data_IF_623785423578
#
_entry.id   IF_623785423578
#
_cell.length_a   1.000
_cell.length_b   1.000
_cell.length_c   1.000
_cell.angle_alpha   90.00
_cell.angle_beta   90.00
_cell.angle_gamma   90.00
#
_symmetry.space_group_name_H-M   'P 1'
#
loop_
_entity.id
_entity.type
_entity.pdbx_description
1 polymer ?
#
# COMPACT_ATOMS: atom_id res chain seq x y z
N UNK A 1 6.78 -13.52 17.34
CA UNK A 1 6.13 -13.09 16.10
C UNK A 1 6.97 -12.17 15.52
N UNK A 2 7.22 -11.64 14.54
CA UNK A 2 7.73 -10.96 13.87
C UNK A 2 7.02 -10.04 12.57
N UNK A 3 6.80 -8.46 13.21
CA UNK A 3 5.82 -7.68 12.11
C UNK A 3 6.47 -6.38 11.77
N UNK A 4 6.71 -6.35 10.04
CA UNK A 4 7.11 -5.10 9.68
C UNK A 4 5.56 -4.45 9.41
N UNK A 5 5.88 -3.13 10.55
CA UNK A 5 4.71 -2.13 10.17
C UNK A 5 4.76 -1.28 9.13
N UNK A 6 5.81 -0.59 8.74
CA UNK A 6 5.50 -0.21 7.28
C UNK A 6 6.14 -0.61 6.03
N UNK A 7 5.74 -1.08 5.45
CA UNK A 7 5.78 -1.37 4.33
C UNK A 7 5.34 -0.93 3.15
N UNK A 8 5.55 -0.90 2.22
CA UNK A 8 5.00 -0.11 0.40
C UNK A 8 4.77 -1.13 -0.13
N UNK A 9 3.77 -1.40 -1.41
CA UNK A 9 3.71 -1.78 -2.69
C UNK A 9 3.18 -0.75 -3.42
N UNK A 10 3.19 -1.04 -4.61
CA UNK A 10 2.40 -0.40 -5.75
C UNK A 10 1.77 -1.55 -7.06
N UNK A 11 0.55 -0.85 -7.59
CA UNK A 11 -0.09 -1.70 -8.67
C UNK A 11 1.18 -2.11 -9.64
N UNK A 12 1.23 -3.04 -10.59
CA UNK A 12 2.37 -3.25 -11.13
C UNK A 12 2.43 -2.47 -12.27
N UNK A 13 1.36 -1.97 -12.71
CA UNK A 13 1.35 -0.59 -13.73
C UNK A 13 1.93 0.70 -13.90
N UNK A 14 1.94 0.85 -12.38
CA UNK A 14 2.89 2.23 -11.60
C UNK A 14 4.25 1.87 -11.12
N UNK A 15 4.63 0.63 -10.41
CA UNK A 15 5.55 0.79 -9.47
C UNK A 15 6.73 1.23 -10.18
N UNK A 16 7.19 0.69 -11.10
CA UNK A 16 8.36 1.38 -12.12
C UNK A 16 8.22 3.10 -11.85
N UNK A 17 7.46 3.57 -11.74
CA UNK A 17 7.13 5.15 -12.07
C UNK A 17 7.37 5.90 -10.36
N UNK A 18 6.48 5.35 -9.88
CA UNK A 18 6.44 5.04 -8.16
C UNK A 18 7.51 5.53 -7.91
N UNK A 19 8.35 4.20 -8.31
CA UNK A 19 9.91 4.28 -7.27
C UNK A 19 10.85 5.19 -7.99
N UNK A 20 10.51 5.51 -8.94
CA UNK A 20 11.29 6.31 -9.88
C UNK A 20 11.74 7.85 -8.99
N UNK A 21 9.54 8.54 -8.82
CA UNK A 21 9.53 9.70 -7.89
C UNK A 21 10.09 9.28 -6.58
N UNK A 22 9.65 8.23 -6.37
CA UNK A 22 11.26 8.14 -4.21
C UNK A 22 12.42 8.47 -4.54
N UNK A 23 13.02 7.94 -5.56
CA UNK A 23 14.67 7.61 -5.85
C UNK A 23 14.90 9.48 -6.39
N UNK A 24 13.93 10.07 -7.03
CA UNK A 24 14.50 11.50 -7.62
C UNK A 24 13.91 12.69 -6.19
N UNK A 25 12.84 12.13 -5.25
CA UNK A 25 12.30 13.10 -4.74
C UNK A 25 13.42 13.27 -3.45
N UNK A 26 13.88 11.36 -3.08
CA UNK A 26 14.47 11.48 -1.47
C UNK A 26 16.29 11.43 -1.76
N UNK A 27 16.54 11.13 -2.56
CA UNK A 27 17.49 11.36 -3.37
C UNK A 27 18.02 9.54 -2.97
N UNK A 28 17.53 8.60 -2.56
CA UNK A 28 17.77 7.37 -2.23
C UNK A 28 17.89 6.56 -3.49
N UNK A 29 18.97 5.36 -3.18
CA UNK A 29 18.60 4.40 -4.33
C UNK A 29 17.91 3.17 -3.77
N UNK A 30 16.90 2.53 -4.54
CA UNK A 30 15.63 1.33 -4.27
C UNK A 30 16.55 0.17 -4.31
N UNK A 31 16.27 -0.84 -3.80
CA UNK A 31 16.74 -2.38 -4.01
C UNK A 31 15.59 -2.96 -4.73
N UNK A 32 14.56 -2.52 -4.45
CA UNK A 32 13.51 -3.40 -4.90
C UNK A 32 12.27 -2.52 -5.98
N UNK A 33 12.13 -3.05 -6.94
CA UNK A 33 11.29 -2.36 -8.25
C UNK A 33 9.89 -2.25 -7.13
N UNK A 34 9.59 -2.03 -6.23
CA UNK A 34 8.31 -1.38 -5.41
C UNK A 34 7.28 -2.62 -5.57
N UNK A 35 6.83 -3.77 -6.57
CA UNK A 35 6.19 -4.38 -6.66
C UNK A 35 5.37 -5.44 -5.14
N UNK A 36 4.25 -5.62 -5.73
CA UNK A 36 3.87 -6.69 -4.43
C UNK A 36 4.38 -7.66 -4.38
N UNK A 37 5.40 -8.87 -5.46
CA UNK A 37 5.80 -9.79 -5.37
C UNK A 37 7.43 -9.40 -5.35
N UNK A 38 7.83 -7.93 -5.53
CA UNK A 38 9.08 -7.99 -4.62
C UNK A 38 9.13 -7.68 -3.13
N UNK A 39 7.77 -7.66 -2.33
CA UNK A 39 7.75 -7.30 -0.56
C UNK A 39 7.65 -8.57 -0.48
N UNK A 40 6.83 -9.04 -1.19
CA UNK A 40 6.84 -10.78 -0.22
C UNK A 40 7.65 -11.48 -0.30
N UNK A 41 8.31 -11.55 -1.75
CA UNK A 41 9.80 -11.83 -1.56
C UNK A 41 10.76 -11.29 -0.66
N UNK A 42 11.08 -10.66 -0.10
CA UNK A 42 11.40 -9.96 0.82
C UNK A 42 11.20 -10.45 2.22
N UNK A 43 9.78 -10.38 2.54
CA UNK A 43 9.53 -10.63 3.80
C UNK A 43 9.05 -12.29 3.62
N UNK A 44 8.90 -13.28 2.62
CA UNK A 44 9.24 -14.75 3.03
C UNK A 44 10.54 -14.69 3.27
N UNK A 45 11.67 -14.13 2.81
CA UNK A 45 13.25 -14.23 3.37
C UNK A 45 13.80 -13.96 4.64
N UNK A 46 13.28 -12.53 4.94
CA UNK A 46 12.90 -12.45 6.36
C UNK A 46 11.81 -13.16 7.49
N UNK A 47 11.37 -14.05 6.87
CA UNK A 47 10.27 -14.84 7.61
C UNK A 47 9.74 -14.01 8.70
N UNK A 48 8.86 -13.02 8.09
CA UNK A 48 8.02 -12.32 8.77
C UNK A 48 7.01 -13.38 9.51
N UNK A 49 6.42 -12.66 9.91
CA UNK A 49 4.70 -13.24 10.50
C UNK A 49 3.85 -12.50 9.79
N UNK A 50 3.87 -11.13 9.71
CA UNK A 50 3.12 -10.25 9.61
C UNK A 50 3.51 -9.15 8.55
N UNK A 51 2.82 -8.18 7.96
CA UNK A 51 3.26 -7.19 7.27
C UNK A 51 2.11 -6.17 7.47
N UNK A 52 1.68 -4.91 7.45
CA UNK A 52 1.70 -3.76 7.39
C UNK A 52 1.47 -3.24 6.27
N UNK A 53 0.88 -3.02 4.50
CA UNK A 53 1.15 -2.93 3.33
C UNK A 53 0.32 -1.25 3.22
N UNK A 54 1.25 -0.50 2.98
CA UNK A 54 0.68 1.05 3.37
C UNK A 54 0.31 1.50 1.95
N UNK A 55 -0.46 2.26 1.58
CA UNK A 55 -0.88 3.17 -0.08
C UNK A 55 -0.67 4.10 0.29
N UNK A 56 -0.58 5.53 -0.44
CA UNK A 56 -0.61 6.58 -0.42
C UNK A 56 -1.33 7.41 -1.89
N UNK A 57 -2.28 8.07 -1.70
CA UNK A 57 -2.82 9.20 -2.46
C UNK A 57 -1.53 10.25 -2.05
N UNK A 58 -0.89 10.81 -2.78
CA UNK A 58 -0.25 11.48 -2.77
C UNK A 58 -0.63 13.21 -3.55
N UNK A 59 -1.91 12.61 -4.38
CA UNK A 59 -2.72 13.89 -5.24
C UNK A 59 -4.13 12.90 -4.92
N UNK A 60 -5.27 14.15 -4.73
CA UNK A 60 -6.74 13.80 -4.29
C UNK A 60 -7.33 13.13 -5.45
N UNK A 61 -6.68 12.78 -6.40
CA UNK A 61 -7.48 12.21 -7.48
C UNK A 61 -6.78 10.35 -7.75
N UNK A 62 -5.65 9.96 -6.89
CA UNK A 62 -4.98 9.36 -6.70
C UNK A 62 -5.82 8.33 -5.31
N UNK A 63 -7.41 8.96 -4.83
CA UNK A 63 -7.43 8.75 -3.99
C UNK A 63 -8.13 6.91 -3.96
N UNK A 64 -9.46 7.22 -5.12
CA UNK A 64 -10.14 6.32 -5.56
C UNK A 64 -9.50 5.27 -5.88
N UNK A 65 -8.09 5.57 -6.95
CA UNK A 65 -7.85 4.06 -7.54
C UNK A 65 -6.52 3.38 -6.75
N UNK A 66 -5.96 4.27 -5.51
CA UNK A 66 -5.33 3.49 -4.54
C UNK A 66 -5.84 2.54 -3.71
N UNK A 67 -7.26 3.40 -3.19
CA UNK A 67 -7.96 2.45 -2.25
C UNK A 67 -9.40 0.97 -3.62
N UNK A 68 -8.95 1.41 -4.45
CA UNK A 68 -9.69 0.16 -5.30
C UNK A 68 -8.73 -0.99 -5.27
N UNK A 69 -7.32 -0.91 -5.56
CA UNK A 69 -6.63 -1.45 -5.97
C UNK A 69 -6.49 -2.16 -4.25
N UNK A 70 -6.26 -1.60 -3.06
CA UNK A 70 -6.10 -2.15 -1.55
C UNK A 70 -7.58 -3.23 -1.68
N UNK A 71 -8.58 -2.96 -1.86
CA UNK A 71 -9.98 -3.46 -1.71
C UNK A 71 -9.92 -4.94 -2.41
N UNK A 72 -9.11 -4.86 -4.09
CA UNK A 72 -9.47 -5.90 -4.89
C UNK A 72 -8.19 -6.95 -4.12
N UNK A 73 -7.22 -6.43 -3.78
CA UNK A 73 -5.96 -7.37 -2.43
C UNK A 73 -6.87 -7.57 -1.07
N UNK A 74 -7.35 -7.36 -0.77
CA UNK A 74 -7.83 -7.70 0.62
C UNK A 74 -8.99 -8.64 0.34
N UNK A 75 -9.83 -8.90 -0.98
CA UNK A 75 -10.82 -9.68 -1.27
C UNK A 75 -10.13 -10.85 -1.67
N UNK A 76 -8.65 -10.96 -2.24
CA UNK A 76 -8.33 -12.24 -2.32
C UNK A 76 -7.98 -13.61 -1.05
N UNK A 77 -8.08 -14.19 -1.31
CA UNK A 77 -7.86 -15.83 -0.19
C UNK A 77 -6.26 -15.64 -0.41
N UNK A 78 -5.66 -16.43 0.64
CA UNK A 78 -4.39 -16.33 0.26
C UNK A 78 -3.63 -17.27 -0.92
N UNK A 79 -4.43 -18.87 -1.06
CA UNK A 79 -4.32 -19.22 -2.34
C UNK A 79 -4.61 -18.53 -3.70
N UNK A 80 -5.62 -17.81 -3.95
CA UNK A 80 -5.69 -17.11 -4.79
C UNK A 80 -4.16 -15.39 -5.15
N UNK A 81 -3.84 -15.31 -4.22
CA UNK A 81 -2.54 -14.28 -3.97
C UNK A 81 -1.65 -15.00 -4.58
N UNK A 82 -1.37 -16.07 -3.78
CA UNK A 82 0.23 -16.85 -4.13
C UNK A 82 0.05 -18.05 -5.81
N UNK A 83 -1.52 -17.84 -6.21
CA UNK A 83 -1.63 -18.02 -6.91
C UNK A 83 -1.38 -17.06 -8.13
N UNK A 84 -1.66 -15.80 -8.49
CA UNK A 84 -1.06 -14.36 -8.78
C UNK A 84 -0.06 -13.94 -8.69
N UNK A 85 0.82 -14.38 -7.72
CA UNK A 85 2.16 -13.83 -7.26
C UNK A 85 3.31 -15.54 -7.96
N UNK A 86 2.68 -16.14 -8.01
CA UNK A 86 3.31 -17.55 -8.32
C UNK A 86 4.65 -17.87 -7.57
N UNK A 87 4.44 -17.65 -5.97
CA UNK A 87 5.12 -17.55 -5.10
C UNK A 87 4.16 -18.42 -4.02
N UNK A 88 4.99 -18.58 -2.39
CA UNK A 88 4.42 -18.76 -1.96
C UNK A 88 3.91 -17.34 -0.73
N UNK A 89 3.14 -17.21 -0.23
CA UNK A 89 2.72 -15.67 0.57
C UNK A 89 2.56 -16.44 2.00
N UNK A 90 3.78 -16.00 2.59
CA UNK A 90 4.20 -16.83 4.42
C UNK A 90 3.44 -15.81 5.13
N UNK A 91 3.66 -14.07 5.12
CA UNK A 91 3.54 -12.82 6.21
C UNK A 91 2.21 -13.35 5.91
N UNK A 92 0.99 -12.80 6.98
CA UNK A 92 -0.51 -11.85 6.68
C UNK A 92 -0.23 -10.59 6.33
N UNK A 93 -0.69 -10.71 5.44
CA UNK A 93 -0.94 -9.06 4.93
C UNK A 93 -1.99 -8.46 5.63
N UNK A 94 -1.67 -7.10 5.74
CA UNK A 94 -2.53 -6.38 6.77
C UNK A 94 -2.59 -5.10 5.54
N UNK A 95 -3.88 -4.64 5.01
CA UNK A 95 -3.93 -4.01 4.08
C UNK A 95 -4.25 -2.55 4.67
N UNK A 96 -3.59 -1.24 4.43
CA UNK A 96 -4.26 0.06 4.46
C UNK A 96 -4.54 0.72 3.94
N UNK A 97 -5.70 1.48 3.91
CA UNK A 97 -5.92 2.38 2.38
C UNK A 97 -5.68 3.50 2.39
N UNK A 98 -5.46 4.31 1.96
CA UNK A 98 -5.18 5.86 1.75
C UNK A 98 -6.10 6.72 2.10
N UNK A 99 -5.18 7.94 1.66
CA UNK A 99 -6.39 8.97 2.47
C UNK A 99 -6.01 10.10 2.06
N UNK A 100 -6.41 11.41 1.58
CA UNK A 100 -6.35 12.45 1.16
C UNK A 100 -7.42 13.84 1.47
N UNK A 101 -7.21 14.80 2.53
CA UNK A 101 -7.93 15.31 2.47
C UNK A 101 -9.19 16.53 1.71
N UNK A 102 -8.13 16.67 0.79
CA UNK A 102 -9.01 17.63 -0.47
C UNK A 102 -9.38 16.71 -1.89
N UNK A 103 -9.27 15.60 -1.47
CA UNK A 103 -9.84 14.43 -2.55
C UNK A 103 -11.61 14.02 -2.32
N UNK A 104 -12.29 14.78 -3.40
CA UNK A 104 -13.68 14.56 -3.57
C UNK A 104 -14.31 13.38 -2.79
N UNK A 105 -15.20 13.36 -1.71
CA UNK A 105 -16.00 11.83 -1.21
C UNK A 105 -14.84 10.89 -0.44
N UNK A 106 -13.61 12.02 0.53
CA UNK A 106 -12.81 10.92 0.79
C UNK A 106 -13.96 9.99 2.23
N UNK A 107 -15.10 11.04 1.96
CA UNK A 107 -15.77 10.02 3.26
C UNK A 107 -16.10 8.76 2.89
N UNK A 108 -16.99 9.34 1.78
CA UNK A 108 -17.50 7.63 0.98
C UNK A 108 -16.10 6.83 1.03
N UNK A 109 -15.21 7.25 0.74
CA UNK A 109 -14.15 6.25 0.81
C UNK A 109 -13.75 5.81 1.99
N UNK A 110 -13.50 6.49 2.94
CA UNK A 110 -13.85 5.99 4.53
C UNK A 110 -14.63 4.87 4.86
N UNK A 111 -15.83 5.31 4.53
CA UNK A 111 -16.92 4.31 4.63
C UNK A 111 -16.56 2.79 4.21
N UNK A 112 -16.48 3.30 2.76
CA UNK A 112 -15.90 1.88 1.98
C UNK A 112 -14.74 1.57 2.53
N UNK A 113 -13.92 1.30 2.65
CA UNK A 113 -12.78 0.98 3.69
C UNK A 113 -13.30 0.29 4.51
N UNK A 114 -13.72 0.74 5.22
CA UNK A 114 -14.41 0.29 6.93
C UNK A 114 -15.52 -1.31 6.49
N UNK A 115 -16.35 -0.48 5.55
CA UNK A 115 -17.05 -1.74 5.04
C UNK A 115 -16.54 -3.09 4.67
N UNK A 116 -15.05 -2.94 3.92
CA UNK A 116 -14.54 -4.31 3.77
C UNK A 116 -13.40 -4.84 4.87
N UNK A 117 -13.62 -4.28 5.50
CA UNK A 117 -12.86 -4.37 7.03
C UNK A 117 -11.21 -3.97 7.11
N UNK A 118 -10.58 -2.94 6.01
CA UNK A 118 -9.56 -2.18 6.47
C UNK A 118 -9.75 -1.54 7.61
N UNK A 119 -8.55 -1.40 8.35
CA UNK A 119 -8.33 -1.22 10.19
C UNK A 119 -7.31 -0.17 10.23
N UNK A 120 -7.45 0.60 8.87
CA UNK A 120 -6.40 1.73 9.12
C UNK A 120 -6.28 2.38 7.70
N UNK A 121 -5.82 3.62 7.69
CA UNK A 121 -5.33 4.53 6.50
C UNK A 121 -4.00 5.48 6.62
N UNK A 122 -3.16 5.23 5.68
CA UNK A 122 -2.34 6.09 5.55
C UNK A 122 -2.38 7.52 5.15
N UNK A 123 -1.82 8.70 5.34
CA UNK A 123 -1.73 9.81 5.66
C UNK A 123 0.02 10.06 5.23
N UNK A 124 0.57 11.07 4.20
CA UNK A 124 1.50 11.60 3.93
C UNK A 124 1.84 12.72 4.01
N UNK A 125 1.75 13.46 5.38
CA UNK A 125 1.65 14.98 5.42
C UNK A 125 2.38 15.84 3.97
N UNK A 126 3.97 15.33 4.37
CA UNK A 126 4.97 15.95 3.35
C UNK A 126 4.74 16.02 1.87
N UNK A 127 4.15 14.69 0.86
CA UNK A 127 3.85 14.84 0.04
C UNK A 127 2.33 15.22 -0.12
N UNK A 128 1.46 15.60 0.20
CA UNK A 128 -0.03 15.72 0.86
C UNK A 128 -0.03 17.48 0.78
N UNK A 129 0.95 17.97 1.29
CA UNK A 129 1.53 19.34 1.55
C UNK A 129 0.56 19.81 2.42
N UNK A 130 0.11 19.03 3.81
CA UNK A 130 -1.34 18.76 4.85
C UNK A 130 -0.54 19.44 5.86
N UNK A 131 -1.42 20.20 6.65
CA UNK A 131 -0.52 20.51 8.33
C UNK A 131 -1.91 19.63 9.16
N UNK A 132 -0.93 18.80 10.06
CA UNK A 132 -1.68 17.58 11.09
C UNK A 132 -2.36 18.70 12.20
N UNK A 133 -2.03 19.57 12.05
CA UNK A 133 -2.55 20.74 12.98
C UNK A 133 -3.74 21.31 12.77
N UNK A 134 -4.43 21.41 11.50
CA UNK A 134 -5.61 22.10 10.75
C UNK A 134 -6.69 21.03 11.22
#
# INVERSE_FOLDING_TARGET
>A
MLIDCHTHAFADKIADRAVEQLINYYHINTTFGGRLADLIAAANTARLDALIMLVAATKPEQLKPANDWILALNSLSQAQLEAQLNMPVCPRIIPFGAFHPDAPGWEAEIARLRSAGIKGIKLHPEFQQIDLAD
#
